data_IF_779106293867
#
_entry.id   IF_779106293867
#
_cell.length_a   1.000
_cell.length_b   1.000
_cell.length_c   1.000
_cell.angle_alpha   90.00
_cell.angle_beta   90.00
_cell.angle_gamma   90.00
#
_symmetry.space_group_name_H-M   'P 1'
#
loop_
_entity.id
_entity.type
_entity.pdbx_description
1 polymer ?
#
# COMPACT_ATOMS: atom_id res chain seq x y z
N UNK A 1 -24.46 8.52 3.93
CA UNK A 1 -24.29 9.22 2.05
C UNK A 1 -22.85 9.72 2.27
N UNK A 2 -21.75 9.14 1.17
CA UNK A 2 -20.43 10.11 0.92
C UNK A 2 -20.84 11.31 0.85
N UNK A 3 -19.96 11.93 1.86
CA UNK A 3 -19.83 13.66 1.38
C UNK A 3 -18.51 13.71 0.47
N UNK A 4 -18.62 14.05 -0.69
CA UNK A 4 -17.46 14.42 -1.70
C UNK A 4 -16.82 15.26 -1.32
N UNK A 5 -17.63 16.15 -0.97
CA UNK A 5 -16.73 17.79 -0.25
C UNK A 5 -15.73 17.99 0.20
N UNK A 6 -16.34 17.38 1.82
CA UNK A 6 -15.48 16.62 2.32
C UNK A 6 -14.19 15.82 2.21
N UNK A 7 -14.75 15.36 1.33
CA UNK A 7 -13.56 13.95 1.18
C UNK A 7 -12.08 14.58 0.35
N UNK A 8 -12.74 15.98 -0.35
CA UNK A 8 -12.32 16.31 -1.41
C UNK A 8 -11.38 17.36 -0.11
N UNK A 9 -11.66 17.80 0.39
CA UNK A 9 -10.99 18.71 1.16
C UNK A 9 -9.80 17.80 2.28
N UNK A 10 -9.64 16.77 1.98
CA UNK A 10 -8.98 15.92 3.02
C UNK A 10 -7.59 15.71 2.17
N UNK A 11 -7.42 16.25 0.86
CA UNK A 11 -6.20 16.18 -0.26
C UNK A 11 -5.73 17.69 -0.68
N UNK A 12 -4.62 18.16 -0.66
CA UNK A 12 -4.49 18.91 -1.41
C UNK A 12 -4.32 19.35 -2.83
N UNK A 13 -4.48 20.01 -3.76
CA UNK A 13 -5.20 20.25 -4.96
C UNK A 13 -4.50 21.40 -5.17
N UNK A 14 -3.78 21.85 -6.30
CA UNK A 14 -3.13 23.10 -6.06
C UNK A 14 -4.42 24.29 -6.46
N UNK A 15 -3.86 25.14 -6.59
CA UNK A 15 -5.46 25.85 -6.95
C UNK A 15 -5.43 26.19 -8.15
N UNK A 16 -6.60 26.00 -8.86
CA UNK A 16 -7.04 26.26 -10.42
C UNK A 16 -6.62 24.98 -10.94
N UNK A 17 -6.08 23.56 -10.47
CA UNK A 17 -5.79 22.56 -11.22
C UNK A 17 -7.32 21.23 -11.44
N UNK A 18 -7.39 21.16 -12.55
CA UNK A 18 -8.32 20.06 -12.66
C UNK A 18 -7.13 18.95 -12.79
N UNK A 19 -7.19 17.43 -11.75
CA UNK A 19 -6.17 16.67 -11.37
C UNK A 19 -7.00 15.37 -12.03
N UNK A 20 -6.63 15.37 -13.52
CA UNK A 20 -6.96 13.80 -13.90
C UNK A 20 -6.42 12.47 -13.79
N UNK A 21 -5.03 12.25 -13.22
CA UNK A 21 -4.34 11.01 -13.41
C UNK A 21 -4.15 10.71 -11.88
N UNK A 22 -4.87 10.84 -10.95
CA UNK A 22 -5.11 9.95 -9.89
C UNK A 22 -5.10 8.70 -10.06
N UNK A 23 -5.21 8.02 -10.80
CA UNK A 23 -5.09 6.68 -11.00
C UNK A 23 -3.15 6.32 -11.22
N UNK A 24 -2.39 7.04 -11.93
CA UNK A 24 -1.59 6.91 -11.86
C UNK A 24 -0.65 7.41 -10.18
N UNK A 25 -0.93 8.63 -9.56
CA UNK A 25 -0.50 9.13 -8.32
C UNK A 25 -1.74 10.08 -7.76
N UNK A 26 -2.09 8.90 -6.77
CA UNK A 26 -3.38 10.03 -6.02
C UNK A 26 -2.62 11.33 -5.24
N UNK A 27 -3.62 12.84 -5.17
CA UNK A 27 -3.32 13.05 -4.65
C UNK A 27 -2.60 13.42 -3.11
N UNK A 28 -1.95 14.52 -2.86
CA UNK A 28 -1.55 14.41 -1.39
C UNK A 28 -2.53 14.43 -0.06
N UNK A 29 -2.72 13.44 0.43
CA UNK A 29 -3.41 13.56 1.92
C UNK A 29 -2.84 14.39 2.88
N UNK A 30 -3.40 15.85 3.36
CA UNK A 30 -3.32 16.81 3.90
C UNK A 30 -2.24 16.41 5.14
N UNK A 31 -3.20 15.33 6.08
CA UNK A 31 -2.08 14.60 6.96
C UNK A 31 -1.13 14.16 6.82
N UNK A 32 -0.82 13.80 5.80
CA UNK A 32 0.08 12.76 5.11
C UNK A 32 1.79 13.29 5.80
N UNK A 33 1.58 14.93 5.58
CA UNK A 33 2.49 15.46 5.68
C UNK A 33 3.31 15.13 7.44
N UNK A 34 2.24 16.02 8.21
CA UNK A 34 2.43 15.73 9.85
C UNK A 34 2.34 14.52 10.63
N UNK A 35 2.22 13.27 9.81
CA UNK A 35 2.24 11.84 9.96
C UNK A 35 3.36 11.52 9.84
N UNK A 36 4.27 11.91 8.26
CA UNK A 36 5.38 11.26 7.93
C UNK A 36 6.35 12.12 9.46
N UNK A 37 6.31 13.57 8.99
CA UNK A 37 7.18 14.52 10.12
C UNK A 37 7.51 13.95 11.56
N UNK A 38 6.33 13.76 12.13
CA UNK A 38 5.84 13.30 13.83
C UNK A 38 7.08 11.70 13.56
N UNK A 39 6.68 10.84 12.27
CA UNK A 39 7.75 9.59 12.40
C UNK A 39 8.98 9.56 12.21
N UNK A 40 9.58 10.61 11.58
CA UNK A 40 11.10 11.41 11.66
C UNK A 40 11.75 11.60 12.87
N UNK A 41 11.03 12.81 13.55
CA UNK A 41 11.32 13.45 14.67
C UNK A 41 10.72 12.87 15.79
N UNK A 42 9.70 12.54 15.98
CA UNK A 42 9.40 11.84 17.53
C UNK A 42 9.33 10.53 17.42
N UNK A 43 9.43 10.09 16.62
CA UNK A 43 9.54 8.22 16.57
C UNK A 43 11.54 8.06 16.42
N UNK A 44 11.45 8.50 15.51
CA UNK A 44 13.04 7.95 15.39
C UNK A 44 13.94 8.73 15.99
N UNK A 45 13.85 9.85 15.92
CA UNK A 45 14.82 10.96 16.35
C UNK A 45 15.06 10.63 18.20
N UNK A 46 13.78 10.57 18.77
CA UNK A 46 13.47 10.41 20.08
C UNK A 46 13.74 8.96 20.75
N UNK A 47 12.69 8.09 19.66
CA UNK A 47 12.79 6.67 20.73
C UNK A 47 13.90 5.39 19.65
N UNK A 48 14.78 6.13 18.99
CA UNK A 48 15.81 5.50 17.83
C UNK A 48 15.62 3.80 17.58
N UNK A 49 16.22 2.82 18.02
CA UNK A 49 15.75 1.47 18.47
C UNK A 49 14.73 0.61 18.52
N UNK A 50 14.05 1.57 20.07
CA UNK A 50 12.66 1.18 20.35
C UNK A 50 11.57 1.82 19.69
N UNK A 51 11.55 2.47 18.88
CA UNK A 51 10.95 3.17 17.43
C UNK A 51 9.74 1.31 17.53
N UNK A 52 10.64 0.64 17.28
CA UNK A 52 10.25 -0.93 16.57
C UNK A 52 9.21 -1.44 17.59
N UNK A 53 9.28 -1.02 18.91
CA UNK A 53 8.19 -1.49 19.54
C UNK A 53 7.09 -0.27 20.43
N UNK A 54 7.71 0.86 20.58
CA UNK A 54 7.05 1.81 21.04
C UNK A 54 6.41 2.91 20.34
N UNK A 55 6.58 2.87 18.83
CA UNK A 55 5.85 3.67 18.15
C UNK A 55 5.22 2.06 17.47
N UNK A 56 5.23 0.90 17.48
CA UNK A 56 4.68 -0.35 16.63
C UNK A 56 5.14 -0.28 15.22
N UNK A 57 6.00 -0.07 14.91
CA UNK A 57 6.64 -0.18 13.45
C UNK A 57 6.77 -1.76 13.01
N UNK A 58 6.95 -2.89 13.63
CA UNK A 58 7.08 -4.01 13.47
C UNK A 58 5.54 -4.73 13.00
N UNK A 59 4.42 -4.36 14.24
CA UNK A 59 3.03 -4.75 13.76
C UNK A 59 2.46 -3.62 13.03
N UNK A 60 2.89 -2.41 12.08
CA UNK A 60 2.59 -1.33 10.91
C UNK A 60 2.59 -2.10 9.78
N UNK A 61 2.97 -3.59 9.34
CA UNK A 61 2.22 -3.78 8.38
C UNK A 61 1.21 -4.77 8.35
N UNK A 62 0.85 -5.08 9.28
CA UNK A 62 -0.03 -6.10 9.65
C UNK A 62 -2.03 -4.89 9.89
N UNK A 63 -1.02 -4.31 10.69
CA UNK A 63 -2.04 -3.11 10.73
C UNK A 63 -2.54 -2.84 10.12
N UNK A 64 -1.56 -1.95 9.06
CA UNK A 64 -2.32 -1.51 7.40
C UNK A 64 -2.96 -2.60 6.57
N UNK A 65 -2.68 -3.33 6.74
CA UNK A 65 -3.10 -4.67 5.87
C UNK A 65 -4.64 -5.00 5.89
N UNK A 66 -4.52 -5.45 7.42
CA UNK A 66 -5.96 -5.11 8.37
C UNK A 66 -7.18 -4.02 7.64
N UNK A 67 -6.41 -2.32 7.29
CA UNK A 67 -7.40 -1.49 6.91
C UNK A 67 -7.50 -2.10 5.34
N UNK A 68 -6.66 -2.50 4.63
CA UNK A 68 -6.68 -2.71 3.23
C UNK A 68 -7.83 -3.41 3.01
N UNK A 69 -7.71 -5.10 3.43
CA UNK A 69 -8.56 -5.87 4.07
C UNK A 69 -9.95 -5.99 4.01
N UNK A 70 -10.16 -4.70 4.67
CA UNK A 70 -11.51 -4.08 5.09
C UNK A 70 -12.69 -3.35 3.50
N UNK A 71 -11.51 -3.52 2.51
CA UNK A 71 -11.49 -2.56 1.40
C UNK A 71 -11.83 -3.91 0.01
N UNK A 72 -11.21 -4.72 0.36
CA UNK A 72 -11.04 -5.82 -0.79
C UNK A 72 -11.93 -7.08 -0.51
N UNK A 73 -12.60 -7.05 0.99
CA UNK A 73 -13.52 -8.05 0.98
C UNK A 73 -12.79 -9.51 1.68
N UNK A 74 -11.61 -8.98 2.13
CA UNK A 74 -10.74 -9.95 3.07
C UNK A 74 -11.17 -10.55 4.35
N UNK A 75 -10.40 -11.61 4.77
CA UNK A 75 -10.92 -11.58 6.08
C UNK A 75 -9.52 -11.24 7.06
N UNK A 76 -10.20 -10.38 8.31
CA UNK A 76 -8.76 -10.00 9.58
C UNK A 76 -7.45 -11.23 9.33
N UNK A 77 -6.18 -10.30 9.54
CA UNK A 77 -5.11 -11.38 9.77
C UNK A 77 -4.62 -11.78 8.07
N UNK A 78 -5.32 -11.80 6.93
CA UNK A 78 -5.25 -12.52 5.67
C UNK A 78 -4.61 -11.63 4.80
N UNK A 79 -4.49 -10.23 5.09
CA UNK A 79 -3.32 -9.11 4.31
C UNK A 79 -2.71 -8.44 5.14
N UNK A 80 -0.78 -8.06 3.97
CA UNK A 80 0.25 -7.31 4.82
C UNK A 80 1.03 -6.14 4.16
N UNK A 81 1.09 -5.32 4.29
CA UNK A 81 1.48 -4.58 3.69
C UNK A 81 3.06 -4.79 3.51
N UNK A 82 3.88 -4.67 2.15
CA UNK A 82 5.13 -5.30 2.31
C UNK A 82 5.65 -3.94 1.12
N UNK A 83 6.54 -4.69 0.29
CA UNK A 83 7.45 -4.26 -0.69
C UNK A 83 6.86 -3.79 -1.72
N UNK A 84 7.33 -3.72 -3.07
CA UNK A 84 6.05 -3.11 -4.41
C UNK A 84 5.37 -4.28 -5.02
N UNK A 85 4.75 -3.83 -5.99
CA UNK A 85 3.50 -5.00 -6.28
C UNK A 85 4.20 -5.77 -7.05
N UNK A 86 5.22 -5.82 -7.95
CA UNK A 86 6.33 -6.45 -8.63
C UNK A 86 6.99 -7.66 -7.88
N UNK A 87 7.29 -6.92 -6.91
CA UNK A 87 7.90 -8.14 -5.73
C UNK A 87 7.03 -9.23 -4.83
N UNK A 88 5.71 -8.82 -4.73
CA UNK A 88 4.68 -9.51 -4.36
C UNK A 88 3.81 -10.58 -5.13
N UNK A 89 4.09 -9.88 -6.62
CA UNK A 89 3.32 -10.60 -7.86
C UNK A 89 4.26 -11.56 -7.98
N UNK A 90 5.91 -11.49 -7.78
CA UNK A 90 7.04 -12.47 -8.14
C UNK A 90 6.69 -13.45 -6.83
N UNK A 91 6.30 -13.19 -5.55
CA UNK A 91 6.55 -14.11 -4.80
C UNK A 91 5.28 -14.68 -4.49
N UNK A 92 4.42 -14.78 -5.05
CA UNK A 92 3.01 -14.95 -5.60
C UNK A 92 3.18 -16.18 -6.20
N UNK A 93 3.42 -15.68 -7.74
CA UNK A 93 3.71 -16.56 -8.32
C UNK A 93 4.81 -17.60 -8.10
N UNK A 94 6.30 -17.49 -7.31
CA UNK A 94 6.60 -18.25 -7.06
C UNK A 94 6.44 -19.30 -6.31
N UNK A 95 5.87 -18.82 -5.16
CA UNK A 95 4.97 -20.00 -4.07
C UNK A 95 3.96 -20.97 -4.42
N UNK A 96 3.48 -20.37 -5.83
CA UNK A 96 2.06 -21.18 -6.58
C UNK A 96 2.58 -22.24 -7.38
N UNK A 97 3.75 -22.24 -7.72
CA UNK A 97 4.62 -22.85 -8.78
C UNK A 97 5.11 -23.89 -8.01
N UNK A 98 5.90 -23.90 -6.92
CA UNK A 98 6.40 -24.39 -5.82
C UNK A 98 4.98 -25.45 -5.35
N UNK A 99 4.04 -24.93 -4.96
CA UNK A 99 2.77 -25.60 -4.63
C UNK A 99 1.82 -26.84 -5.96
N UNK A 100 2.45 -26.39 -7.37
CA UNK A 100 1.97 -27.03 -8.60
C UNK A 100 3.47 -27.58 -8.96
N UNK A 101 4.32 -28.50 -8.83
CA UNK A 101 5.80 -28.44 -9.78
C UNK A 101 5.43 -29.23 -11.07
N UNK A 102 4.24 -29.96 -11.14
CA UNK A 102 3.96 -30.98 -12.50
C UNK A 102 3.64 -29.87 -13.61
N UNK A 103 2.77 -28.35 -13.00
CA UNK A 103 2.46 -27.38 -14.34
C UNK A 103 3.40 -26.69 -14.42
N UNK A 104 3.62 -26.11 -15.44
CA UNK A 104 4.67 -25.36 -16.24
C UNK A 104 4.23 -24.44 -16.98
N UNK A 105 2.65 -23.91 -17.36
CA UNK A 105 2.09 -23.18 -17.73
C UNK A 105 1.69 -21.97 -17.72
N UNK A 106 2.07 -21.12 -17.51
CA UNK A 106 1.53 -19.56 -16.75
C UNK A 106 0.77 -19.02 -17.91
N UNK A 107 -0.61 -18.16 -17.82
CA UNK A 107 -1.70 -17.95 -18.53
C UNK A 107 -1.51 -16.34 -17.79
N UNK A 108 -1.02 -15.37 -19.04
CA UNK A 108 -1.17 -13.69 -19.14
C UNK A 108 -2.23 -13.45 -19.64
N UNK A 109 -2.37 -12.42 -19.95
CA UNK A 109 -2.71 -11.12 -20.90
C UNK A 109 -1.31 -10.32 -22.47
N UNK A 110 -1.96 -10.09 -23.60
CA UNK A 110 -0.74 -9.50 -23.63
C UNK A 110 -1.11 -8.06 -23.76
N UNK A 111 -2.00 -7.51 -23.53
CA UNK A 111 -2.30 -6.39 -22.53
C UNK A 111 -2.21 -6.52 -21.43
N UNK A 112 -1.80 -6.77 -20.79
CA UNK A 112 -1.26 -6.73 -18.94
C UNK A 112 -0.47 -5.65 -18.87
N UNK A 113 -0.15 -5.28 -17.57
CA UNK A 113 0.96 -4.20 -17.13
C UNK A 113 2.10 -4.59 -17.50
N UNK A 114 3.44 -4.17 -18.01
CA UNK A 114 4.65 -4.44 -18.32
C UNK A 114 5.13 -5.27 -17.00
N UNK A 115 5.51 -4.45 -15.78
CA UNK A 115 5.65 -5.28 -14.61
C UNK A 115 5.47 -6.61 -14.24
N UNK A 116 4.25 -7.06 -15.10
CA UNK A 116 3.61 -8.40 -14.68
C UNK A 116 3.68 -9.02 -15.34
N UNK A 117 4.56 -8.70 -16.67
CA UNK A 117 4.77 -9.97 -17.55
C UNK A 117 6.64 -9.56 -18.00
N UNK A 118 7.54 -9.31 -17.07
CA UNK A 118 8.88 -9.41 -16.94
C UNK A 118 9.20 -10.66 -15.87
#
# INVERSE_FOLDING_TARGET
MTDFRWTKSQFYVPEGMIYLDGNSLGPLPLNAKDRVGASMTDQWGEMLITGWNKAGWMDMPRRVGDRIARILGAANGSIVMGDTLSIKVYQALSSALDLRPDRRVILSDTGNFPSDLY
#
